data_IF_993347226120
#
_entry.id   IF_993347226120
#
_cell.length_a   1.000
_cell.length_b   1.000
_cell.length_c   1.000
_cell.angle_alpha   90.00
_cell.angle_beta   90.00
_cell.angle_gamma   90.00
#
_symmetry.space_group_name_H-M   'P 1'
#
loop_
_entity.id
_entity.type
_entity.pdbx_description
1 polymer ?
#
# COMPACT_ATOMS: atom_id res chain seq x y z
N UNK A 1 1.90 0.39 25.20
CA UNK A 1 2.26 0.12 23.89
C UNK A 1 0.99 0.65 23.01
N UNK A 2 1.38 1.66 21.82
CA UNK A 2 0.72 2.67 20.78
C UNK A 2 -0.01 1.48 19.80
N UNK A 3 -0.61 0.42 20.27
CA UNK A 3 -1.30 -0.65 19.25
C UNK A 3 -2.07 -0.40 17.94
N UNK A 4 -2.64 0.90 17.89
CA UNK A 4 -3.60 1.44 17.19
C UNK A 4 -3.80 2.05 16.32
N UNK A 5 -2.61 2.56 16.18
CA UNK A 5 -2.29 3.66 15.01
C UNK A 5 -1.54 2.81 13.71
N UNK A 6 -2.24 3.23 12.31
CA UNK A 6 -1.79 2.96 11.22
C UNK A 6 -0.23 3.65 10.71
N UNK A 7 0.96 3.13 10.32
CA UNK A 7 1.99 3.33 10.36
C UNK A 7 2.36 3.01 8.41
N UNK A 8 3.61 3.79 8.17
CA UNK A 8 4.00 3.52 7.18
C UNK A 8 5.52 3.67 7.01
N UNK A 9 6.17 3.14 6.40
CA UNK A 9 7.93 3.35 6.25
C UNK A 9 8.47 2.95 4.93
N UNK A 10 9.40 3.01 3.90
CA UNK A 10 9.99 2.54 3.29
C UNK A 10 10.67 1.58 3.80
N UNK A 11 10.71 0.20 3.01
CA UNK A 11 11.29 -0.97 3.77
C UNK A 11 12.58 -1.63 2.73
N UNK A 12 12.48 -0.53 1.88
CA UNK A 12 13.99 -0.86 0.95
C UNK A 12 14.87 0.05 1.77
N UNK A 13 16.27 -0.31 1.25
CA UNK A 13 17.75 0.58 1.43
C UNK A 13 16.97 2.19 0.20
N UNK A 14 17.79 3.32 0.67
CA UNK A 14 17.57 4.11 -0.25
C UNK A 14 18.99 3.82 -1.70
N UNK A 15 18.29 4.41 -2.62
CA UNK A 15 19.64 4.54 -3.62
C UNK A 15 18.85 3.72 -5.05
N UNK A 16 19.50 3.74 -5.62
CA UNK A 16 18.77 3.53 -7.36
C UNK A 16 19.05 2.02 -7.11
N UNK A 17 17.78 1.44 -7.50
CA UNK A 17 17.28 0.73 -7.57
C UNK A 17 16.22 0.32 -8.75
N UNK A 18 15.73 -1.14 -9.14
CA UNK A 18 14.39 -1.04 -10.06
C UNK A 18 13.31 -1.54 -9.60
N UNK A 19 13.23 -1.41 -8.18
CA UNK A 19 12.27 -1.44 -7.57
C UNK A 19 11.96 -1.22 -5.84
N UNK A 20 11.28 -0.47 -5.71
CA UNK A 20 11.17 -0.11 -3.94
C UNK A 20 9.82 -0.62 -2.90
N UNK A 21 10.34 -0.54 -2.05
CA UNK A 21 8.89 -1.37 -1.51
C UNK A 21 8.56 -0.04 0.01
N UNK A 22 7.37 0.30 -0.46
CA UNK A 22 7.17 0.76 1.02
C UNK A 22 5.61 0.04 1.67
N UNK A 23 6.23 -0.18 2.95
CA UNK A 23 5.08 -1.02 3.76
C UNK A 23 3.94 -0.32 4.68
N UNK A 24 3.03 -0.82 5.12
CA UNK A 24 1.81 0.27 5.71
C UNK A 24 1.67 -1.27 6.47
N UNK A 25 1.09 -0.98 7.86
CA UNK A 25 0.85 -1.52 8.73
C UNK A 25 -0.27 -0.92 9.93
N UNK A 26 -1.38 -1.28 10.31
CA UNK A 26 -2.15 -0.95 11.09
C UNK A 26 -3.56 -1.41 10.70
N UNK A 27 -4.77 -1.32 11.45
CA UNK A 27 -5.85 -1.69 11.25
C UNK A 27 -6.55 -1.17 9.85
N UNK A 28 -5.82 0.17 9.71
CA UNK A 28 -6.30 0.73 8.45
C UNK A 28 -5.49 0.80 7.16
N UNK A 29 -4.53 -0.15 7.46
CA UNK A 29 -3.91 -0.35 6.13
C UNK A 29 -4.25 -0.66 4.91
N UNK A 30 -4.99 -1.26 4.90
CA UNK A 30 -5.77 -1.61 3.67
C UNK A 30 -6.65 -0.76 3.06
N UNK A 31 -7.74 -0.24 4.11
CA UNK A 31 -8.41 1.19 3.36
C UNK A 31 -7.84 2.43 3.31
N UNK A 32 -6.48 2.69 3.76
CA UNK A 32 -5.76 3.86 3.25
C UNK A 32 -5.05 3.72 2.26
N UNK A 33 -4.77 2.37 1.93
CA UNK A 33 -3.79 2.34 0.76
C UNK A 33 -4.94 2.31 -0.91
N UNK A 34 -6.06 1.55 -0.58
CA UNK A 34 -7.16 1.59 -1.29
C UNK A 34 -7.81 2.42 -1.98
N UNK A 35 -7.35 4.09 -1.37
CA UNK A 35 -8.04 5.41 -1.67
C UNK A 35 -6.52 5.83 -2.52
N UNK A 36 -6.10 4.86 -3.01
CA UNK A 36 -4.83 5.15 -3.97
C UNK A 36 -4.69 4.18 -5.12
N UNK A 37 -5.22 2.94 -4.52
CA UNK A 37 -4.60 1.83 -5.61
C UNK A 37 -5.81 1.90 -6.62
N UNK A 38 -5.26 1.50 -7.64
CA UNK A 38 -6.26 1.48 -8.79
C UNK A 38 -5.93 0.59 -10.28
N UNK A 39 -6.49 -0.50 -9.45
CA UNK A 39 -6.41 -1.96 -10.50
C UNK A 39 -7.71 -2.89 -10.65
N UNK A 40 -7.67 -3.66 -11.23
CA UNK A 40 -9.01 -4.03 -11.67
C UNK A 40 -9.60 -5.06 -10.49
N UNK A 41 -9.34 -4.91 -9.01
CA UNK A 41 -10.43 -5.26 -8.19
C UNK A 41 -10.00 -4.45 -6.98
N UNK A 42 -10.67 -3.76 -6.26
CA UNK A 42 -10.64 -3.17 -4.82
C UNK A 42 -9.36 -3.78 -3.87
N UNK A 43 -8.90 -3.73 -3.30
CA UNK A 43 -7.33 -4.29 -2.28
C UNK A 43 -8.63 -5.05 -0.90
N UNK A 44 -9.70 -4.31 -0.63
CA UNK A 44 -10.68 -4.41 0.04
C UNK A 44 -11.60 -5.77 0.06
N UNK A 45 -11.64 -6.27 -1.17
CA UNK A 45 -12.25 -7.57 -1.96
C UNK A 45 -11.14 -8.75 -2.00
N UNK A 46 -9.76 -8.39 -1.54
CA UNK A 46 -8.73 -9.11 -1.85
C UNK A 46 -8.75 -10.28 -0.69
N UNK A 47 -8.10 -11.79 -0.93
CA UNK A 47 -8.25 -12.71 0.11
C UNK A 47 -6.62 -12.11 0.51
N UNK A 48 -6.20 -12.42 1.62
CA UNK A 48 -4.82 -12.33 2.46
C UNK A 48 -4.11 -13.27 1.85
N UNK A 49 -2.67 -12.77 1.99
CA UNK A 49 -1.84 -13.80 0.90
C UNK A 49 -2.18 -13.29 -0.79
N UNK A 50 -2.23 -12.57 -0.94
CA UNK A 50 -3.03 -12.03 -2.84
C UNK A 50 -1.73 -10.78 -3.39
N UNK A 51 -1.11 -11.08 -4.25
CA UNK A 51 -0.96 -10.13 -5.15
C UNK A 51 -1.90 -9.18 -5.95
N UNK A 52 -1.84 -7.96 -6.05
CA UNK A 52 -2.74 -6.98 -6.93
C UNK A 52 -1.48 -6.20 -7.70
N UNK A 53 -1.86 -6.15 -9.03
CA UNK A 53 -1.49 -5.45 -9.67
C UNK A 53 -2.45 -4.15 -10.51
N UNK A 54 -1.58 -2.81 -10.35
CA UNK A 54 -2.06 -2.09 -10.23
C UNK A 54 -1.39 -0.73 -10.11
N UNK A 55 -2.04 0.81 -10.51
CA UNK A 55 -0.99 1.86 -10.71
C UNK A 55 -1.77 2.26 -9.07
N UNK A 56 -0.63 3.32 -8.44
CA UNK A 56 -1.03 4.42 -7.38
C UNK A 56 -1.35 5.18 -7.94
N UNK A 57 -2.39 6.18 -7.15
CA UNK A 57 -2.39 7.46 -8.51
C UNK A 57 -3.16 8.39 -7.03
N UNK A 58 -2.65 9.37 -7.00
CA UNK A 58 -3.44 10.73 -6.30
C UNK A 58 -3.86 12.02 -7.08
N UNK A 59 -4.88 12.22 -6.81
CA UNK A 59 -5.40 13.57 -7.41
C UNK A 59 -6.06 13.24 -9.13
N UNK A 60 -6.10 11.95 -9.41
CA UNK A 60 -6.40 11.53 -10.85
C UNK A 60 -5.15 11.68 -11.64
N UNK A 61 -3.43 11.48 -10.45
CA UNK A 61 -2.37 11.82 -11.30
C UNK A 61 -1.43 10.66 -10.79
N UNK A 62 -0.64 9.84 -11.49
CA UNK A 62 0.60 9.17 -11.14
C UNK A 62 1.41 9.44 -10.51
#
# INVERSE_FOLDING_TARGET
>A
MHTGTTICAIATPPGNGAIALLRVSGNDAISIVSKFFHGKRKLEEKTSHSLSFGEIRHNGQL
#
